data_IF_504432295543
#
_entry.id   IF_504432295543
#
_cell.length_a   1.000
_cell.length_b   1.000
_cell.length_c   1.000
_cell.angle_alpha   90.00
_cell.angle_beta   90.00
_cell.angle_gamma   90.00
#
_symmetry.space_group_name_H-M   'P 1'
#
loop_
_entity.id
_entity.type
_entity.pdbx_description
1 polymer ?
#
# COMPACT_ATOMS: atom_id res chain seq x y z
N UNK A 1 -10.84 24.58 15.51
CA UNK A 1 -9.56 24.17 15.90
C UNK A 1 -9.51 23.72 17.83
N UNK A 2 -10.54 24.06 18.12
CA UNK A 2 -10.32 23.63 20.07
C UNK A 2 -10.78 22.20 19.85
N UNK A 3 -11.47 21.58 18.75
CA UNK A 3 -11.20 20.21 18.94
C UNK A 3 -11.30 19.15 18.62
N UNK A 4 -9.86 19.17 18.93
CA UNK A 4 -8.58 18.73 17.92
C UNK A 4 -7.62 18.39 18.90
N UNK A 5 -7.11 16.83 18.58
CA UNK A 5 -6.27 16.01 19.41
C UNK A 5 -4.88 15.75 18.56
N UNK A 6 -4.06 16.27 18.90
CA UNK A 6 -1.95 15.51 18.49
C UNK A 6 -2.19 13.98 19.09
N UNK A 7 -2.20 12.92 18.52
CA UNK A 7 -1.50 11.88 18.84
C UNK A 7 -0.52 11.38 17.70
N UNK A 8 0.86 11.50 18.74
CA UNK A 8 2.35 10.87 18.68
C UNK A 8 2.50 9.27 19.56
N UNK A 9 2.10 8.41 18.00
CA UNK A 9 2.71 7.15 18.51
C UNK A 9 4.56 7.30 18.47
N UNK A 10 5.13 6.29 19.55
CA UNK A 10 6.36 6.44 19.69
C UNK A 10 6.97 5.16 20.15
N UNK A 11 8.01 4.72 19.07
CA UNK A 11 9.17 3.55 20.04
C UNK A 11 10.32 4.51 20.43
N UNK A 12 11.01 4.03 20.88
CA UNK A 12 12.59 4.49 21.72
C UNK A 12 12.60 6.18 20.57
N UNK A 13 11.83 6.54 21.04
CA UNK A 13 12.44 8.19 20.90
C UNK A 13 13.61 8.60 21.66
N UNK A 14 14.39 9.62 20.24
CA UNK A 14 15.02 10.42 21.09
C UNK A 14 14.68 11.91 21.31
N UNK A 15 15.50 12.78 21.39
CA UNK A 15 15.49 14.10 21.65
C UNK A 15 14.51 15.07 20.72
N UNK A 16 14.23 14.25 19.39
CA UNK A 16 13.43 14.99 18.44
C UNK A 16 11.65 15.02 18.73
N UNK A 17 11.87 13.88 19.03
CA UNK A 17 10.18 14.05 19.86
C UNK A 17 10.05 15.08 20.94
N UNK A 18 11.08 15.42 21.72
CA UNK A 18 10.64 16.64 22.74
C UNK A 18 10.56 17.81 22.00
N UNK A 19 11.73 18.03 20.95
CA UNK A 19 11.63 19.19 19.92
C UNK A 19 10.50 19.73 19.25
N UNK A 20 9.62 18.44 19.12
CA UNK A 20 8.60 18.39 18.11
C UNK A 20 7.47 19.03 18.95
N UNK A 21 7.49 18.60 20.19
CA UNK A 21 6.29 19.15 21.21
C UNK A 21 6.63 20.30 22.16
N UNK A 22 7.74 20.61 22.03
CA UNK A 22 8.33 21.89 21.83
C UNK A 22 7.89 22.93 21.24
N UNK A 23 8.48 22.67 20.39
CA UNK A 23 7.60 23.63 18.64
C UNK A 23 6.03 23.59 18.81
N UNK A 24 5.19 22.51 18.80
CA UNK A 24 4.01 22.62 19.11
C UNK A 24 3.89 23.48 20.11
N UNK A 25 4.14 23.65 21.93
CA UNK A 25 3.85 24.00 22.24
C UNK A 25 3.76 25.42 22.32
N UNK A 26 5.10 25.93 21.97
CA UNK A 26 6.02 27.45 21.80
C UNK A 26 4.41 28.02 20.58
N UNK A 27 3.68 27.27 19.58
CA UNK A 27 2.52 27.89 19.10
C UNK A 27 1.34 27.40 19.29
N UNK A 28 1.11 26.65 19.98
CA UNK A 28 -0.26 26.41 20.50
C UNK A 28 0.01 25.79 22.24
N UNK A 29 -0.20 26.47 23.28
CA UNK A 29 -0.07 25.98 24.84
C UNK A 29 -1.41 24.94 24.85
N UNK A 30 -2.77 25.58 24.39
CA UNK A 30 -3.50 24.67 24.92
C UNK A 30 -4.08 22.88 24.07
N UNK A 31 -3.47 22.96 23.17
CA UNK A 31 -3.97 21.66 21.88
C UNK A 31 -3.82 20.69 22.62
N UNK A 32 -4.29 19.83 22.95
CA UNK A 32 -4.70 18.48 23.44
C UNK A 32 -3.45 17.35 22.66
N UNK A 33 -2.42 16.93 23.07
CA UNK A 33 -1.45 16.23 23.09
C UNK A 33 -1.75 14.43 23.53
N UNK A 34 -1.84 13.53 22.76
CA UNK A 34 -1.56 11.87 23.52
C UNK A 34 -0.32 11.65 22.64
N UNK A 35 0.71 10.60 23.53
CA UNK A 35 1.74 10.55 23.20
C UNK A 35 1.59 9.07 23.93
N UNK A 36 1.76 7.93 22.76
CA UNK A 36 1.72 6.50 23.03
C UNK A 36 2.82 5.75 22.75
N UNK A 37 3.84 5.69 24.05
CA UNK A 37 4.46 5.14 24.43
C UNK A 37 4.44 3.16 23.61
N UNK A 38 5.00 3.18 22.32
CA UNK A 38 5.24 1.53 21.85
C UNK A 38 5.85 0.41 22.52
N UNK A 39 5.86 0.90 24.03
CA UNK A 39 6.97 -0.30 25.27
C UNK A 39 8.34 0.03 24.45
N UNK A 40 8.41 1.28 24.53
CA UNK A 40 10.54 0.98 24.69
C UNK A 40 11.08 1.25 25.60
N UNK A 41 10.47 0.64 26.63
CA UNK A 41 11.25 0.03 27.85
C UNK A 41 11.90 1.48 28.91
N UNK A 42 12.39 1.02 29.58
CA UNK A 42 13.22 1.57 31.05
C UNK A 42 13.60 2.47 30.58
N UNK A 43 14.38 2.67 29.64
CA UNK A 43 15.49 3.37 29.32
C UNK A 43 15.45 4.84 28.42
N UNK A 44 14.08 5.00 28.23
CA UNK A 44 13.35 5.78 27.42
C UNK A 44 12.15 6.63 28.48
N UNK A 45 11.70 6.41 29.69
CA UNK A 45 10.99 6.73 30.30
C UNK A 45 11.08 8.23 30.64
N UNK A 46 12.70 8.45 30.91
CA UNK A 46 12.48 9.97 30.87
C UNK A 46 11.81 10.96 29.72
N UNK A 47 11.95 10.54 28.64
CA UNK A 47 11.45 11.13 28.11
C UNK A 47 10.09 11.28 27.98
N UNK A 48 9.09 10.37 28.04
CA UNK A 48 8.25 10.11 28.32
C UNK A 48 7.64 11.14 29.78
N UNK A 49 8.31 10.83 30.62
CA UNK A 49 7.92 11.65 31.52
C UNK A 49 8.70 13.13 31.91
N UNK A 50 8.96 13.40 30.95
CA UNK A 50 9.26 14.72 30.67
C UNK A 50 8.06 15.62 29.73
N UNK A 51 7.84 14.47 28.58
CA UNK A 51 6.64 15.01 27.78
C UNK A 51 5.29 15.29 28.80
N UNK A 52 5.09 14.74 29.98
CA UNK A 52 3.83 14.54 30.57
C UNK A 52 4.20 15.48 31.31
N UNK A 53 5.31 15.88 32.14
CA UNK A 53 5.64 17.23 33.57
C UNK A 53 5.79 18.41 32.97
N UNK A 54 6.21 18.26 32.02
CA UNK A 54 7.11 19.70 30.94
C UNK A 54 6.10 20.56 30.23
N UNK A 55 5.85 19.55 29.74
CA UNK A 55 4.13 19.99 28.00
C UNK A 55 3.19 19.14 28.33
N UNK A 56 2.50 18.58 29.88
CA UNK A 56 1.46 18.39 30.03
C UNK A 56 1.09 17.44 28.64
N UNK A 57 1.82 16.47 28.25
CA UNK A 57 0.88 15.35 27.20
C UNK A 57 0.70 14.95 28.25
N UNK A 58 -0.91 13.83 27.87
CA UNK A 58 -0.95 12.72 27.92
C UNK A 58 -0.56 11.78 27.71
N UNK A 59 0.47 10.52 28.05
CA UNK A 59 0.85 9.03 28.21
C UNK A 59 0.51 8.11 28.17
N UNK A 60 0.34 7.13 27.28
CA UNK A 60 -0.17 5.73 26.87
C UNK A 60 0.73 5.00 26.93
N UNK A 61 1.04 3.82 27.83
CA UNK A 61 2.37 3.18 27.43
C UNK A 61 1.76 1.66 27.22
N UNK A 62 2.38 0.86 26.14
CA UNK A 62 2.19 -0.43 25.89
C UNK A 62 3.14 -1.19 26.92
N UNK A 63 2.56 -2.23 27.53
CA UNK A 63 3.86 -3.57 28.46
C UNK A 63 4.70 -3.56 27.26
N UNK A 64 4.76 -3.74 25.95
CA UNK A 64 5.58 -4.39 24.90
C UNK A 64 5.38 -3.65 23.83
N UNK A 65 6.59 -3.99 22.71
CA UNK A 65 6.10 -3.48 21.47
C UNK A 65 4.85 -3.96 20.80
N UNK A 66 3.89 -3.30 20.34
CA UNK A 66 2.85 -4.25 19.54
C UNK A 66 2.30 -3.87 18.53
N UNK A 67 3.17 -2.57 18.03
CA UNK A 67 3.57 -1.65 16.67
C UNK A 67 2.72 -0.92 16.86
N UNK A 68 2.99 0.52 15.68
CA UNK A 68 2.24 1.53 15.26
C UNK A 68 0.68 1.50 14.97
N UNK A 69 0.31 0.38 14.60
CA UNK A 69 -1.43 0.41 14.23
C UNK A 69 -1.66 0.51 15.51
N UNK A 70 -1.46 -1.04 16.06
CA UNK A 70 -2.00 -0.87 18.04
C UNK A 70 -1.35 0.66 18.62
N UNK A 71 -0.17 1.16 18.63
CA UNK A 71 -0.51 2.75 18.74
C UNK A 71 -1.59 3.60 18.16
N UNK A 72 -2.04 3.86 17.44
CA UNK A 72 -3.11 4.14 16.72
C UNK A 72 -4.68 3.89 17.55
N UNK A 73 -4.50 2.68 17.35
CA UNK A 73 -5.94 1.93 17.63
C UNK A 73 -5.84 2.40 19.01
N UNK A 74 -5.01 2.16 20.27
CA UNK A 74 -4.92 3.03 21.60
C UNK A 74 -5.45 4.16 21.84
N UNK A 75 -4.36 5.02 20.88
CA UNK A 75 -5.20 7.05 20.48
C UNK A 75 -6.65 6.64 20.02
N UNK A 76 -7.27 6.21 19.28
CA UNK A 76 -8.94 5.96 18.57
C UNK A 76 -9.19 5.32 20.04
N UNK A 77 -9.16 4.68 20.73
CA UNK A 77 -10.01 4.20 21.74
C UNK A 77 -10.06 5.03 22.93
N UNK A 78 -8.84 6.19 23.03
CA UNK A 78 -8.90 6.71 24.38
C UNK A 78 -9.72 8.47 24.05
N UNK A 79 -9.84 8.29 22.40
CA UNK A 79 -10.59 9.40 22.10
C UNK A 79 -12.14 8.96 22.17
N UNK A 80 -12.31 7.81 21.74
CA UNK A 80 -13.46 7.51 21.83
C UNK A 80 -14.34 7.17 23.09
N UNK A 81 -13.63 7.18 24.04
CA UNK A 81 -14.06 6.85 25.48
C UNK A 81 -13.80 7.90 25.98
N UNK A 82 -13.07 8.79 26.35
CA UNK A 82 -12.25 9.46 27.05
C UNK A 82 -12.45 10.92 26.28
N UNK A 83 -12.34 10.92 25.44
CA UNK A 83 -12.06 12.62 25.13
C UNK A 83 -13.50 12.70 23.81
N UNK A 84 -15.01 13.12 24.38
CA UNK A 84 -16.52 13.32 23.87
C UNK A 84 -16.08 14.57 23.20
N UNK A 85 -15.12 15.62 23.42
CA UNK A 85 -15.38 16.75 22.28
C UNK A 85 -14.62 17.44 21.38
N UNK A 86 -13.56 15.96 21.13
CA UNK A 86 -12.52 15.54 20.25
C UNK A 86 -13.43 15.57 18.87
N UNK A 87 -13.41 16.28 17.58
CA UNK A 87 -14.16 15.93 16.45
C UNK A 87 -12.68 15.28 15.11
N UNK A 88 -11.37 15.78 16.12
CA UNK A 88 -10.08 15.16 14.60
C UNK A 88 -9.08 14.79 15.27
N UNK A 89 -8.80 13.72 15.07
CA UNK A 89 -7.40 13.33 15.60
C UNK A 89 -6.58 13.13 14.16
N UNK A 90 -5.39 14.24 14.75
CA UNK A 90 -4.48 14.01 13.74
C UNK A 90 -3.21 13.60 14.44
N UNK A 91 -2.63 12.27 13.72
CA UNK A 91 -1.15 11.50 13.58
C UNK A 91 -0.24 12.11 12.80
N UNK A 92 0.80 11.96 13.65
CA UNK A 92 2.01 13.12 13.37
C UNK A 92 3.29 12.08 14.32
N UNK A 93 4.21 11.69 13.06
CA UNK A 93 5.52 10.72 13.37
C UNK A 93 6.44 11.78 14.35
N UNK A 94 7.16 10.64 15.25
CA UNK A 94 7.79 11.11 16.57
C UNK A 94 9.46 11.87 15.92
N UNK A 95 9.55 11.62 14.55
CA UNK A 95 10.71 12.07 13.97
C UNK A 95 10.84 13.01 13.48
N UNK A 96 10.07 14.05 13.77
CA UNK A 96 9.99 15.56 13.53
C UNK A 96 10.27 15.68 11.91
N UNK A 97 9.86 15.29 11.24
CA UNK A 97 9.74 15.42 9.62
C UNK A 97 8.40 15.96 9.50
N UNK A 98 7.94 16.78 10.55
CA UNK A 98 6.49 17.56 9.81
C UNK A 98 6.47 19.06 10.67
N UNK A 99 6.30 19.99 10.05
CA UNK A 99 5.86 20.90 10.50
C UNK A 99 4.69 21.43 11.42
N UNK A 100 5.32 22.49 12.23
CA UNK A 100 3.82 22.90 13.09
C UNK A 100 2.63 23.38 11.84
N UNK A 101 3.01 24.07 11.12
CA UNK A 101 2.40 24.84 10.25
C UNK A 101 1.84 23.43 8.94
N UNK A 102 2.43 22.85 8.59
CA UNK A 102 1.66 21.40 7.83
C UNK A 102 0.41 20.99 8.78
N UNK A 103 0.75 20.69 9.36
CA UNK A 103 -0.27 20.05 10.60
C UNK A 103 -1.51 20.77 10.67
N UNK A 104 -1.52 22.22 10.89
CA UNK A 104 -2.57 23.07 11.00
C UNK A 104 -3.37 23.34 9.74
N UNK A 105 -2.64 23.05 8.68
CA UNK A 105 -3.39 23.34 7.31
C UNK A 105 -3.86 21.86 7.13
N UNK A 106 -3.05 20.91 7.41
CA UNK A 106 -4.40 19.46 7.22
C UNK A 106 -5.46 19.57 8.12
N UNK A 107 -5.14 20.47 9.27
CA UNK A 107 -6.80 20.33 10.56
C UNK A 107 -7.47 21.13 9.95
N UNK A 108 -6.66 22.56 9.54
CA UNK A 108 -7.53 23.23 8.72
C UNK A 108 -8.58 22.74 7.31
N UNK A 109 -7.86 22.20 6.49
CA UNK A 109 -8.78 21.33 5.12
C UNK A 109 -9.39 20.29 5.87
N UNK A 110 -9.60 19.79 7.20
CA UNK A 110 -10.11 18.48 7.61
C UNK A 110 -11.75 19.12 8.15
N UNK A 111 -11.44 20.63 8.84
CA UNK A 111 -12.29 21.77 9.08
C UNK A 111 -13.56 21.67 8.10
N UNK A 112 -12.20 22.11 6.84
CA UNK A 112 -13.46 22.46 5.77
C UNK A 112 -13.83 21.60 5.22
N UNK A 113 -13.56 20.18 4.79
CA UNK A 113 -14.21 19.12 4.88
C UNK A 113 -14.53 17.70 5.57
N UNK A 114 -15.41 17.86 6.97
CA UNK A 114 -15.87 17.19 7.88
C UNK A 114 -15.81 15.77 7.71
N UNK A 115 -16.10 15.49 6.63
CA UNK A 115 -16.26 14.19 5.80
C UNK A 115 -15.41 13.45 5.39
N UNK A 116 -14.53 14.07 5.35
CA UNK A 116 -12.81 13.67 4.97
C UNK A 116 -11.89 13.21 5.58
N UNK A 117 -11.15 11.73 5.21
CA UNK A 117 -9.97 11.34 5.88
C UNK A 117 -9.15 12.59 5.06
N UNK A 118 -8.21 13.33 5.53
CA UNK A 118 -6.81 14.06 5.40
C UNK A 118 -5.67 13.51 5.24
N UNK A 119 -5.12 13.67 4.16
CA UNK A 119 -3.29 13.40 4.07
C UNK A 119 -2.39 14.13 4.33
N UNK A 120 -1.47 14.25 4.51
CA UNK A 120 -0.62 15.32 4.78
C UNK A 120 0.25 14.72 3.63
N UNK A 121 0.38 15.17 2.12
CA UNK A 121 1.70 14.61 1.41
C UNK A 121 2.47 15.15 0.70
N UNK A 122 3.65 14.76 1.10
CA UNK A 122 4.94 15.17 0.53
C UNK A 122 4.92 15.60 -0.82
N UNK A 123 4.42 17.64 -0.89
CA UNK A 123 5.15 17.36 -2.34
C UNK A 123 6.61 17.45 -2.56
N UNK A 124 6.74 16.28 -3.88
CA UNK A 124 8.18 15.80 -4.61
C UNK A 124 7.87 16.76 -5.47
N UNK A 125 8.77 18.16 -5.00
CA UNK A 125 9.13 19.18 -6.09
C UNK A 125 10.11 18.68 -6.71
N UNK A 126 10.61 19.43 -7.92
CA UNK A 126 11.54 19.51 -9.16
C UNK A 126 12.73 19.23 -8.70
N UNK A 127 13.25 18.73 -7.69
CA UNK A 127 14.26 18.72 -7.04
C UNK A 127 15.07 17.11 -6.76
N UNK A 128 13.94 16.33 -6.67
CA UNK A 128 14.01 14.90 -6.47
C UNK A 128 14.67 14.15 -7.62
N UNK A 129 15.81 13.61 -7.37
CA UNK A 129 16.64 12.70 -8.61
C UNK A 129 16.10 11.69 -9.47
N UNK A 130 16.48 12.03 -10.45
CA UNK A 130 15.20 11.36 -11.64
C UNK A 130 15.23 9.94 -11.77
N UNK A 131 16.04 8.76 -10.64
CA UNK A 131 16.77 8.01 -10.77
C UNK A 131 15.49 7.57 -9.53
N UNK A 132 15.18 8.25 -8.35
CA UNK A 132 14.02 8.64 -7.40
C UNK A 132 12.94 8.79 -7.37
N UNK A 133 12.65 9.53 -8.54
CA UNK A 133 11.46 10.43 -9.10
C UNK A 133 10.45 9.04 -10.36
N UNK A 134 11.80 8.10 -10.88
CA UNK A 134 10.87 6.90 -11.24
C UNK A 134 10.42 5.89 -10.51
N UNK A 135 11.14 5.35 -9.40
CA UNK A 135 10.53 4.86 -8.37
C UNK A 135 9.31 5.13 -7.35
N UNK A 136 9.61 6.38 -7.51
CA UNK A 136 7.91 7.29 -6.81
C UNK A 136 7.14 6.88 -8.00
N UNK A 137 7.26 6.97 -8.98
CA UNK A 137 6.03 6.86 -10.23
C UNK A 137 5.74 5.58 -10.15
N UNK A 138 6.26 4.82 -10.09
CA UNK A 138 5.94 3.24 -9.96
C UNK A 138 5.46 2.87 -9.06
N UNK A 139 6.01 3.34 -7.44
CA UNK A 139 5.15 2.83 -6.57
C UNK A 139 3.80 3.80 -6.43
N UNK A 140 3.63 4.78 -6.79
CA UNK A 140 2.25 5.80 -7.04
C UNK A 140 1.62 4.81 -7.96
N UNK A 141 1.60 4.31 -8.92
CA UNK A 141 0.78 4.11 -9.74
C UNK A 141 0.77 2.45 -9.95
N UNK A 142 1.54 1.32 -9.21
CA UNK A 142 1.35 0.26 -8.15
C UNK A 142 0.20 0.27 -7.05
N UNK A 143 0.15 1.41 -5.93
CA UNK A 143 -0.10 1.89 -4.89
C UNK A 143 -1.63 2.12 -5.60
N UNK A 144 -2.04 2.96 -6.16
CA UNK A 144 -2.78 3.21 -7.20
C UNK A 144 -3.92 2.24 -7.23
N UNK A 145 -2.88 0.92 -8.41
CA UNK A 145 -3.48 0.11 -9.26
C UNK A 145 -3.79 -1.23 -7.78
N UNK A 146 -3.33 -0.95 -6.89
CA UNK A 146 -3.70 -1.38 -5.46
C UNK A 146 -4.64 -1.57 -4.75
N UNK A 147 -4.99 -0.28 -4.60
CA UNK A 147 -5.56 0.58 -3.81
C UNK A 147 -6.97 1.64 -4.48
N UNK A 148 -6.24 1.40 -5.56
CA UNK A 148 -7.91 2.09 -6.36
C UNK A 148 -7.92 4.06 -6.05
N UNK A 149 -6.67 4.55 -5.44
CA UNK A 149 -6.86 5.47 -4.46
C UNK A 149 -5.72 6.59 -5.38
N UNK A 150 -5.98 7.32 -5.80
CA UNK A 150 -4.57 8.37 -6.26
C UNK A 150 -3.85 9.33 -5.89
N UNK A 151 -3.48 8.64 -4.86
CA UNK A 151 -2.67 9.47 -3.26
C UNK A 151 -1.36 9.33 -3.49
N UNK A 152 -0.57 10.73 -3.20
CA UNK A 152 0.78 10.85 -4.12
C UNK A 152 1.96 10.20 -3.27
N UNK A 153 1.47 10.49 -1.96
CA UNK A 153 1.92 9.94 -0.68
C UNK A 153 1.23 8.98 0.27
N UNK A 154 1.73 7.69 0.18
CA UNK A 154 0.41 7.11 1.25
C UNK A 154 1.17 6.65 2.41
N UNK A 155 2.15 6.91 2.75
CA UNK A 155 3.45 6.37 3.71
C UNK A 155 3.56 7.29 4.43
N UNK A 156 3.08 8.67 4.56
CA UNK A 156 2.38 9.68 5.78
C UNK A 156 2.11 9.41 7.19
N UNK A 157 2.78 9.84 7.53
CA UNK A 157 2.34 9.54 9.35
C UNK A 157 1.62 10.88 9.54
N UNK A 158 1.80 12.24 9.12
CA UNK A 158 0.76 13.00 9.06
C UNK A 158 -1.12 12.81 8.64
N UNK A 159 -2.16 12.57 9.03
CA UNK A 159 -3.27 12.35 8.90
C UNK A 159 -4.21 12.61 9.75
N UNK A 160 -5.27 13.35 9.23
CA UNK A 160 -6.03 13.75 9.84
C UNK A 160 -7.43 12.59 10.03
N UNK A 161 -7.94 12.15 11.22
CA UNK A 161 -8.91 11.35 11.01
C UNK A 161 -10.47 12.20 11.79
N UNK A 162 -11.49 12.62 10.93
CA UNK A 162 -12.79 12.97 11.24
C UNK A 162 -13.02 11.97 12.76
N UNK A 163 -13.79 12.22 13.64
CA UNK A 163 -14.51 11.34 14.50
C UNK A 163 -15.61 10.38 14.14
N UNK A 164 -16.06 10.50 13.50
CA UNK A 164 -17.42 9.71 12.81
C UNK A 164 -16.68 8.17 12.01
N UNK A 165 -15.52 8.65 11.80
CA UNK A 165 -14.96 7.17 11.00
C UNK A 165 -14.11 6.72 11.82
N UNK A 166 -14.05 7.19 13.32
CA UNK A 166 -12.97 6.45 14.54
C UNK A 166 -13.13 5.15 14.85
N UNK A 167 -14.87 4.82 15.57
CA UNK A 167 -15.06 3.51 15.40
C UNK A 167 -15.07 2.56 14.46
N UNK A 168 -15.27 3.01 13.24
CA UNK A 168 -14.84 1.67 12.28
C UNK A 168 -13.43 1.80 11.42
N UNK A 169 -12.14 2.75 12.01
CA UNK A 169 -10.93 2.60 11.89
C UNK A 169 -10.32 1.57 13.10
N UNK A 170 -11.18 1.55 14.10
CA UNK A 170 -10.81 0.96 15.13
C UNK A 170 -10.86 -0.95 14.86
N UNK A 171 -11.97 -0.64 14.37
CA UNK A 171 -12.56 -1.97 13.98
C UNK A 171 -11.04 -2.69 12.84
N UNK A 172 -10.75 -1.76 12.17
CA UNK A 172 -9.75 -2.68 10.93
C UNK A 172 -8.19 -3.60 11.49
N UNK A 173 -8.59 -4.74 11.03
CA UNK A 173 -7.20 -5.84 11.53
C UNK A 173 -5.98 -4.91 11.45
N UNK A 174 -4.79 -5.38 11.61
CA UNK A 174 -3.15 -5.07 11.40
C UNK A 174 -2.79 -4.43 12.74
N UNK A 175 -1.75 -4.11 13.30
CA UNK A 175 -1.36 -3.83 14.33
C UNK A 175 -0.01 -3.32 14.19
N UNK A 176 0.72 -3.14 13.49
CA UNK A 176 2.24 -2.72 12.62
C UNK A 176 1.89 -1.45 11.60
N UNK A 177 3.06 -0.98 10.51
CA UNK A 177 2.71 -0.41 9.53
C UNK A 177 1.99 -0.55 8.69
N UNK A 178 0.84 -1.98 8.38
CA UNK A 178 0.16 -2.57 7.38
C UNK A 178 -0.90 -1.83 7.83
N UNK A 179 -1.04 -1.40 8.85
CA UNK A 179 -2.43 -0.86 9.75
C UNK A 179 -2.42 0.15 9.01
N UNK A 180 -1.87 1.26 8.58
CA UNK A 180 -2.16 2.53 7.68
C UNK A 180 -1.96 2.30 6.50
N UNK A 181 -2.07 1.08 5.68
CA UNK A 181 -2.44 0.48 4.23
C UNK A 181 -3.92 0.13 4.34
N UNK A 182 -4.26 -0.85 5.25
CA UNK A 182 -5.54 -1.34 5.66
C UNK A 182 -6.26 -0.29 5.64
N UNK A 183 -6.33 1.09 6.49
CA UNK A 183 -7.06 1.60 6.73
C UNK A 183 -7.54 2.75 5.27
N UNK A 184 -6.10 2.59 4.43
CA UNK A 184 -6.66 3.81 3.21
C UNK A 184 -7.45 2.67 2.15
N UNK A 185 -7.24 1.57 2.47
CA UNK A 185 -7.91 0.51 1.72
C UNK A 185 -9.66 0.32 2.16
N UNK A 186 -9.81 0.15 3.54
CA UNK A 186 -10.89 0.01 3.95
C UNK A 186 -11.93 1.54 3.46
N UNK A 187 -11.30 2.63 4.45
CA UNK A 187 -11.81 4.21 3.28
C UNK A 187 -12.52 3.83 2.25
N UNK A 188 -11.46 3.21 1.26
CA UNK A 188 -11.59 3.32 -0.41
C UNK A 188 -13.19 2.36 -0.38
N UNK A 189 -13.23 1.08 -0.04
CA UNK A 189 -13.96 0.27 0.08
C UNK A 189 -15.50 0.61 0.81
N UNK A 190 -15.59 1.73 1.23
CA UNK A 190 -16.61 2.05 2.26
C UNK A 190 -16.82 3.51 1.54
N UNK A 191 -16.33 4.09 0.94
CA UNK A 191 -16.43 5.50 0.31
C UNK A 191 -16.12 6.63 0.94
N UNK A 192 -15.45 6.86 1.56
CA UNK A 192 -14.59 7.34 2.40
C UNK A 192 -14.03 8.57 1.60
N UNK A 193 -13.94 10.06 1.55
CA UNK A 193 -13.52 10.85 1.04
C UNK A 193 -11.97 10.78 1.58
N UNK A 194 -10.89 10.96 0.76
CA UNK A 194 -9.39 10.61 1.21
C UNK A 194 -8.96 12.32 0.28
N UNK A 195 -8.87 12.98 1.09
CA UNK A 195 -7.74 14.09 0.51
C UNK A 195 -6.43 14.88 0.90
N UNK A 196 -5.63 15.17 -0.42
CA UNK A 196 -4.25 15.40 0.29
C UNK A 196 -4.28 16.53 0.56
N UNK A 197 -3.06 17.15 1.63
CA UNK A 197 -2.79 18.32 1.66
C UNK A 197 -1.18 18.66 1.86
N UNK A 198 -1.32 19.33 0.71
CA UNK A 198 0.98 19.46 0.29
C UNK A 198 1.39 19.51 1.71
N UNK A 199 2.26 18.94 2.02
CA UNK A 199 3.40 19.40 3.39
C UNK A 199 4.42 19.64 2.35
N UNK A 200 5.60 20.26 3.36
CA UNK A 200 6.55 20.43 3.32
C UNK A 200 7.85 19.07 3.29
N UNK A 201 8.59 18.66 2.18
CA UNK A 201 9.94 17.63 2.64
C UNK A 201 10.88 18.49 3.20
N UNK A 202 11.14 17.63 4.59
CA UNK A 202 11.97 17.97 5.99
C UNK A 202 13.23 16.89 5.90
N UNK A 203 14.23 16.89 5.28
CA UNK A 203 15.34 16.12 5.20
C UNK A 203 15.99 16.16 6.53
N UNK A 204 16.17 15.49 7.35
CA UNK A 204 16.77 14.77 9.04
C UNK A 204 17.42 13.79 8.53
N UNK A 205 18.99 14.22 8.44
CA UNK A 205 20.13 13.36 8.86
C UNK A 205 19.93 11.70 7.95
N UNK A 206 19.56 12.19 6.27
CA UNK A 206 19.71 11.04 5.45
C UNK A 206 18.64 9.53 5.99
N UNK A 207 17.50 10.19 6.69
CA UNK A 207 16.71 9.11 7.05
C UNK A 207 17.44 7.66 7.86
N UNK A 208 17.99 8.03 8.75
CA UNK A 208 19.19 6.89 8.96
C UNK A 208 18.10 6.76 10.75
N UNK A 209 17.45 7.49 11.49
CA UNK A 209 16.44 7.40 12.29
C UNK A 209 14.76 7.19 11.94
N UNK A 210 15.00 6.90 10.54
CA UNK A 210 13.39 6.39 10.50
C UNK A 210 13.60 4.58 10.59
N UNK A 211 13.25 3.84 11.27
CA UNK A 211 12.88 2.96 11.78
C UNK A 211 12.14 1.59 10.39
N UNK A 212 12.09 2.96 9.52
CA UNK A 212 11.17 2.42 8.13
C UNK A 212 11.94 2.00 7.08
N UNK A 213 12.10 0.53 7.10
CA UNK A 213 12.61 -0.41 6.27
C UNK A 213 11.90 -0.58 5.18
N UNK A 214 12.19 0.51 4.38
CA UNK A 214 11.61 0.81 2.83
C UNK A 214 11.17 -1.03 1.93
N UNK A 215 12.57 -1.27 2.16
CA UNK A 215 12.28 -2.69 1.25
C UNK A 215 11.28 -3.88 2.16
N UNK A 216 11.94 -3.86 3.29
CA UNK A 216 11.08 -4.93 4.01
C UNK A 216 9.69 -4.70 4.23
N UNK A 217 9.01 -3.35 4.51
CA UNK A 217 7.09 -2.86 4.65
C UNK A 217 6.38 -3.42 3.38
N UNK A 218 7.40 -2.79 2.33
CA UNK A 218 7.29 -3.28 0.75
C UNK A 218 7.06 -4.10 0.59
N UNK A 219 8.06 -5.38 0.80
CA UNK A 219 7.26 -6.68 0.80
C UNK A 219 5.78 -7.03 0.78
N UNK A 220 5.11 -6.57 1.85
CA UNK A 220 3.73 -6.91 1.90
C UNK A 220 3.08 -6.58 0.46
N UNK A 221 3.25 -5.58 0.17
CA UNK A 221 2.56 -4.75 -1.05
C UNK A 221 3.53 -5.64 -2.40
N UNK A 222 4.73 -5.79 -3.01
CA UNK A 222 5.41 -6.54 -3.65
C UNK A 222 5.02 -7.82 -3.73
N UNK A 223 4.43 -9.01 -2.56
CA UNK A 223 4.65 -9.78 -2.24
C UNK A 223 3.53 -10.51 -2.37
N UNK A 224 2.37 -9.85 -3.02
CA UNK A 224 0.96 -9.90 -3.92
C UNK A 224 1.51 -10.31 -5.24
N UNK A 225 2.12 -9.03 -6.24
CA UNK A 225 2.62 -9.40 -6.97
C UNK A 225 4.02 -10.17 -7.80
N UNK A 226 4.93 -10.31 -6.59
CA UNK A 226 5.86 -11.06 -6.67
C UNK A 226 5.52 -12.95 -6.86
N UNK A 227 4.36 -12.92 -5.85
CA UNK A 227 3.49 -14.14 -5.72
C UNK A 227 3.04 -14.41 -7.26
N UNK A 228 2.36 -13.17 -8.16
CA UNK A 228 1.59 -13.50 -9.22
C UNK A 228 2.44 -13.89 -10.23
N UNK A 229 4.36 -12.90 -10.57
CA UNK A 229 5.26 -13.00 -10.93
C UNK A 229 5.93 -14.62 -10.84
N UNK A 230 5.50 -15.05 -10.06
CA UNK A 230 5.88 -16.59 -9.45
C UNK A 230 4.82 -17.49 -10.37
N UNK A 231 3.91 -17.20 -10.03
CA UNK A 231 2.90 -18.39 -10.52
C UNK A 231 2.83 -18.42 -11.92
N UNK A 232 3.07 -17.37 -13.06
CA UNK A 232 3.55 -17.09 -14.38
C UNK A 232 4.72 -17.51 -14.78
N UNK A 233 5.87 -17.89 -13.79
CA UNK A 233 6.63 -18.50 -14.14
C UNK A 233 6.68 -19.74 -13.70
N UNK A 234 5.78 -20.70 -12.95
CA UNK A 234 6.02 -21.90 -12.81
C UNK A 234 4.89 -22.10 -13.76
N UNK A 235 4.08 -21.68 -14.40
CA UNK A 235 3.08 -22.13 -15.40
C UNK A 235 3.37 -21.70 -16.71
N UNK A 236 4.64 -20.85 -17.05
CA UNK A 236 5.46 -21.02 -17.99
C UNK A 236 6.18 -22.35 -17.93
N UNK A 237 7.01 -22.91 -16.75
CA UNK A 237 8.01 -24.22 -17.12
C UNK A 237 6.79 -25.11 -16.94
N UNK A 238 5.45 -25.45 -16.69
CA UNK A 238 4.50 -26.92 -16.54
C UNK A 238 4.07 -26.42 -18.22
N UNK A 239 3.79 -25.42 -18.93
CA UNK A 239 3.39 -25.24 -20.25
C UNK A 239 4.69 -25.92 -21.00
N UNK A 240 6.17 -25.48 -20.90
CA UNK A 240 7.01 -26.41 -21.28
C UNK A 240 7.05 -27.13 -20.98
N UNK A 241 7.19 -28.39 -19.81
CA UNK A 241 7.07 -30.00 -19.88
C UNK A 241 6.13 -30.41 -20.15
N UNK A 242 4.54 -29.84 -20.00
CA UNK A 242 3.95 -30.29 -20.35
C UNK A 242 3.61 -30.74 -21.98
N UNK A 243 4.29 -29.64 -22.51
CA UNK A 243 4.51 -29.72 -24.22
C UNK A 243 5.34 -31.00 -24.65
N UNK A 244 6.72 -31.04 -23.68
CA UNK A 244 7.67 -31.72 -24.03
C UNK A 244 7.26 -33.26 -24.42
N UNK A 245 6.55 -33.48 -22.73
CA UNK A 245 5.27 -35.02 -22.46
C UNK A 245 5.19 -35.25 -23.39
N UNK A 246 4.13 -34.68 -23.84
CA UNK A 246 3.07 -34.81 -25.10
C UNK A 246 3.44 -34.97 -26.13
N UNK A 247 4.64 -33.99 -26.80
CA UNK A 247 5.12 -34.66 -27.87
C UNK A 247 6.28 -36.00 -28.17
N UNK A 248 6.45 -36.17 -26.85
CA UNK A 248 7.42 -37.25 -26.39
C UNK A 248 5.75 -38.93 -26.84
N UNK A 249 4.86 -38.45 -26.31
CA UNK A 249 3.71 -39.63 -26.25
C UNK A 249 3.39 -39.99 -27.41
N UNK A 250 3.51 -38.45 -28.27
CA UNK A 250 2.60 -38.29 -29.60
C UNK A 250 4.19 -39.00 -30.63
N UNK A 251 3.73 -40.16 -30.80
CA UNK A 251 5.25 -41.13 -31.57
C UNK A 251 5.26 -40.34 -33.10
N UNK A 252 4.68 -39.55 -33.33
CA UNK A 252 4.92 -38.34 -35.03
C UNK A 252 4.53 -37.09 -34.82
N UNK A 253 6.08 -36.36 -35.34
CA UNK A 253 5.75 -35.43 -35.06
C UNK A 253 5.14 -34.63 -36.84
N UNK A 254 3.78 -34.41 -36.27
CA UNK A 254 3.20 -33.80 -37.70
C UNK A 254 2.70 -32.88 -37.15
N UNK A 255 1.99 -31.59 -37.93
CA UNK A 255 1.54 -30.29 -37.67
C UNK A 255 0.23 -30.83 -36.57
N UNK A 256 -0.69 -31.80 -36.59
CA UNK A 256 -1.60 -32.00 -35.72
C UNK A 256 -0.98 -32.10 -34.32
N UNK A 257 -0.03 -33.06 -34.22
CA UNK A 257 0.50 -33.38 -32.94
C UNK A 257 1.33 -32.35 -32.20
N UNK A 258 1.42 -31.43 -33.05
CA UNK A 258 2.39 -29.63 -32.77
C UNK A 258 1.18 -29.25 -31.92
N UNK A 259 -0.20 -29.07 -32.72
CA UNK A 259 -1.51 -28.52 -32.60
C UNK A 259 -1.74 -28.77 -31.36
N UNK A 260 -1.98 -30.28 -31.40
CA UNK A 260 -2.86 -31.04 -29.93
C UNK A 260 -1.76 -30.85 -29.21
N UNK A 261 -0.29 -30.82 -28.75
CA UNK A 261 0.41 -30.44 -28.13
C UNK A 261 0.40 -29.23 -27.22
N UNK A 262 0.24 -28.12 -28.22
CA UNK A 262 0.64 -26.82 -28.03
C UNK A 262 -1.04 -26.52 -26.79
N UNK A 263 -1.76 -26.83 -27.20
CA UNK A 263 -3.15 -26.80 -27.05
C UNK A 263 -3.78 -27.54 -25.46
N UNK A 264 -3.14 -28.54 -25.68
CA UNK A 264 -3.20 -29.46 -24.09
C UNK A 264 -2.10 -28.79 -23.27
N UNK A 265 -1.03 -28.32 -23.39
CA UNK A 265 0.24 -27.77 -22.95
C UNK A 265 -0.74 -26.08 -22.26
N UNK A 266 -1.16 -25.91 -22.78
CA UNK A 266 -1.65 -24.35 -22.59
C UNK A 266 -2.76 -24.66 -21.44
N UNK A 267 -3.91 -25.67 -21.87
CA UNK A 267 -4.80 -26.03 -21.14
C UNK A 267 -3.96 -26.23 -19.48
N UNK A 268 -3.23 -27.04 -19.55
CA UNK A 268 -2.46 -27.49 -18.55
C UNK A 268 -1.89 -26.85 -17.41
N UNK A 269 -1.42 -25.96 -18.14
CA UNK A 269 -0.73 -24.66 -17.65
C UNK A 269 -1.57 -23.35 -17.18
N UNK A 270 -2.36 -23.51 -17.66
CA UNK A 270 -3.60 -22.56 -17.53
C UNK A 270 -4.30 -23.09 -16.36
N UNK A 271 -4.67 -24.28 -15.91
CA UNK A 271 -5.49 -24.92 -15.08
C UNK A 271 -4.63 -24.80 -13.75
N UNK A 272 -3.14 -24.94 -14.01
CA UNK A 272 -2.09 -24.64 -12.76
C UNK A 272 -2.20 -23.75 -12.20
N UNK A 273 -2.02 -22.62 -12.93
CA UNK A 273 -1.97 -21.15 -12.81
C UNK A 273 -2.82 -20.55 -11.95
N UNK A 274 -4.39 -21.12 -12.59
CA UNK A 274 -5.34 -20.67 -11.57
C UNK A 274 -5.16 -20.56 -10.58
N UNK A 275 -5.26 -22.33 -10.26
CA UNK A 275 -5.05 -22.70 -8.54
C UNK A 275 -4.09 -22.07 -7.81
N UNK A 276 -2.89 -21.96 -8.33
CA UNK A 276 -1.57 -20.94 -7.41
C UNK A 276 -2.31 -19.75 -7.49
N UNK A 277 -2.84 -18.80 -8.23
CA UNK A 277 -3.39 -17.05 -8.36
C UNK A 277 -4.32 -17.65 -7.28
N UNK A 278 -5.69 -18.67 -7.11
CA UNK A 278 -6.57 -18.41 -6.18
C UNK A 278 -6.35 -19.03 -4.66
N UNK A 279 -5.44 -19.49 -4.80
CA UNK A 279 -5.12 -19.98 -3.18
C UNK A 279 -4.00 -19.34 -2.93
N UNK A 280 -2.62 -18.94 -3.96
CA UNK A 280 -1.16 -18.07 -3.07
C UNK A 280 -1.61 -16.75 -3.04
N UNK A 281 -2.03 -16.45 -4.50
CA UNK A 281 -1.80 -14.66 -4.99
C UNK A 281 -3.22 -14.45 -4.49
N UNK A 282 -4.60 -14.39 -4.46
CA UNK A 282 -6.02 -13.38 -4.24
C UNK A 282 -6.77 -14.08 -3.31
N UNK A 283 -6.62 -15.90 -2.36
CA UNK A 283 -7.03 -16.43 -1.71
C UNK A 283 -8.57 -16.57 -1.61
N UNK A 284 -9.50 -16.05 -2.58
CA UNK A 284 -10.82 -16.08 -2.39
C UNK A 284 -11.50 -17.27 -3.67
N UNK A 285 -12.55 -17.75 -3.32
CA UNK A 285 -13.57 -18.52 -4.02
C UNK A 285 -14.65 -17.85 -4.46
N UNK A 286 -15.01 -17.02 -5.28
CA UNK A 286 -16.25 -16.69 -6.25
C UNK A 286 -16.55 -18.41 -6.88
N UNK A 287 -17.87 -18.20 -7.27
CA UNK A 287 -18.56 -19.32 -7.76
C UNK A 287 -18.01 -19.56 -9.60
N UNK A 288 -18.09 -18.40 -10.25
CA UNK A 288 -17.23 -18.48 -11.35
C UNK A 288 -16.22 -17.90 -12.07
N UNK A 289 -15.14 -18.14 -10.98
CA UNK A 289 -14.11 -17.70 -11.58
C UNK A 289 -12.98 -18.18 -12.14
N UNK A 290 -13.13 -19.48 -12.03
CA UNK A 290 -12.43 -20.33 -12.97
C UNK A 290 -13.03 -19.75 -15.12
N UNK A 291 -14.43 -19.88 -14.84
CA UNK A 291 -14.69 -19.39 -16.34
C UNK A 291 -13.97 -18.24 -16.78
N UNK A 292 -14.25 -17.45 -16.05
CA UNK A 292 -14.01 -15.96 -16.40
C UNK A 292 -12.41 -15.98 -16.41
N UNK A 293 -11.99 -16.68 -15.72
CA UNK A 293 -10.09 -16.57 -15.91
C UNK A 293 -9.82 -17.59 -17.45
N UNK A 294 -10.29 -18.36 -17.63
CA UNK A 294 -10.35 -18.93 -18.70
C UNK A 294 -10.29 -18.22 -20.33
N UNK A 295 -11.74 -17.75 -19.94
CA UNK A 295 -12.62 -16.70 -20.75
C UNK A 295 -11.16 -15.62 -21.07
N UNK A 296 -10.44 -14.94 -19.95
CA UNK A 296 -9.41 -13.98 -20.17
C UNK A 296 -8.39 -14.73 -20.72
N UNK A 297 -7.41 -16.07 -20.78
CA UNK A 297 -6.98 -16.29 -21.10
C UNK A 297 -7.14 -17.07 -22.75
N UNK A 298 -8.28 -17.02 -23.18
CA UNK A 298 -8.29 -17.20 -24.36
C UNK A 298 -8.07 -15.32 -25.08
N UNK A 299 -9.16 -14.47 -24.28
CA UNK A 299 -9.30 -13.18 -24.94
C UNK A 299 -7.73 -12.78 -25.01
N UNK A 300 -6.59 -13.26 -24.66
CA UNK A 300 -5.17 -12.56 -24.39
C UNK A 300 -4.43 -13.36 -25.13
N UNK A 301 -4.66 -14.43 -25.74
CA UNK A 301 -4.31 -15.37 -26.59
C UNK A 301 -4.37 -14.43 -28.02
N UNK A 302 -6.01 -14.16 -27.91
CA UNK A 302 -6.36 -13.47 -29.49
C UNK A 302 -5.62 -12.29 -29.40
N UNK A 303 -6.07 -11.45 -28.83
CA UNK A 303 -5.15 -9.66 -28.51
C UNK A 303 -3.97 -9.84 -28.39
N UNK A 304 -3.15 -11.34 -28.12
CA UNK A 304 -1.40 -10.74 -28.33
C UNK A 304 -1.14 -11.27 -29.96
N UNK A 305 -2.13 -12.03 -30.33
CA UNK A 305 -2.10 -12.06 -31.51
C UNK A 305 -2.36 -11.22 -32.73
N UNK A 306 -3.43 -10.76 -32.40
CA UNK A 306 -3.79 -9.17 -33.08
C UNK A 306 -2.84 -7.93 -32.94
N UNK A 307 -2.59 -7.65 -32.25
CA UNK A 307 -1.53 -6.52 -31.07
C UNK A 307 -0.33 -6.75 -32.30
N UNK A 308 0.38 -8.37 -31.68
CA UNK A 308 1.67 -8.61 -32.35
C UNK A 308 1.78 -8.02 -33.86
N UNK A 309 0.38 -9.13 -34.40
CA UNK A 309 0.44 -8.60 -36.43
C UNK A 309 -0.26 -7.18 -37.00
N UNK A 310 -0.34 -6.01 -35.80
CA UNK A 310 -1.02 -5.10 -35.91
C UNK A 310 0.30 -3.87 -36.15
N UNK A 311 1.37 -4.40 -34.70
CA UNK A 311 2.31 -3.46 -34.79
C UNK A 311 3.25 -3.67 -35.49
N UNK A 312 3.32 -4.87 -36.17
CA UNK A 312 4.18 -6.00 -37.27
C UNK A 312 3.96 -4.79 -38.67
N UNK A 313 2.55 -4.32 -38.99
CA UNK A 313 2.42 -3.85 -40.21
C UNK A 313 2.47 -2.35 -40.06
N UNK A 314 2.64 -1.56 -38.87
CA UNK A 314 3.03 0.06 -38.69
C UNK A 314 4.56 -0.16 -38.25
N UNK A 315 5.03 -0.83 -37.50
CA UNK A 315 6.58 -1.05 -37.64
C UNK A 315 7.51 -2.29 -38.21
N UNK A 316 8.24 -1.84 -39.70
CA UNK A 316 8.93 -2.85 -40.24
C UNK A 316 10.63 -2.94 -39.37
N UNK A 317 10.32 -3.29 -37.74
CA UNK A 317 11.25 -3.75 -37.20
C UNK A 317 11.39 -5.51 -37.53
N UNK A 318 12.05 -5.50 -37.79
CA UNK A 318 12.51 -7.39 -38.30
C UNK A 318 12.48 -8.21 -37.57
N UNK A 319 12.15 -8.08 -36.55
CA UNK A 319 11.70 -9.49 -34.90
C UNK A 319 10.19 -9.48 -34.78
N UNK A 320 9.47 -10.53 -35.39
CA UNK A 320 8.57 -10.63 -34.73
C UNK A 320 8.19 -10.90 -33.30
N UNK A 321 9.17 -11.84 -32.84
CA UNK A 321 9.84 -12.50 -31.60
C UNK A 321 9.92 -11.24 -30.61
N UNK A 322 10.50 -10.11 -31.14
CA UNK A 322 10.39 -8.59 -30.00
C UNK A 322 9.61 -8.41 -30.06
N UNK A 323 8.53 -7.83 -30.85
CA UNK A 323 7.15 -7.58 -30.90
C UNK A 323 6.05 -8.29 -29.88
N UNK A 324 6.13 -9.62 -29.69
CA UNK A 324 5.22 -10.57 -28.96
C UNK A 324 5.98 -10.57 -27.77
N UNK A 325 7.26 -10.23 -27.44
CA UNK A 325 7.58 -9.77 -25.97
C UNK A 325 7.07 -9.01 -25.79
N UNK A 326 7.06 -7.87 -26.10
CA UNK A 326 6.72 -6.51 -25.88
C UNK A 326 5.05 -6.35 -25.40
N UNK A 327 4.55 -7.07 -26.10
CA UNK A 327 3.11 -7.16 -26.18
C UNK A 327 2.41 -8.40 -25.10
N UNK A 328 3.01 -9.04 -24.89
CA UNK A 328 3.11 -10.38 -23.89
C UNK A 328 3.19 -9.57 -22.68
N UNK A 329 4.20 -8.97 -22.40
CA UNK A 329 4.93 -8.10 -20.93
C UNK A 329 3.10 -7.13 -20.90
N UNK A 330 3.24 -6.33 -21.61
CA UNK A 330 1.68 -5.10 -21.54
C UNK A 330 0.37 -6.08 -21.15
N UNK A 331 0.12 -7.13 -21.86
CA UNK A 331 -0.69 -7.84 -21.39
C UNK A 331 -0.58 -8.57 -20.39
N UNK A 332 0.51 -9.15 -19.74
CA UNK A 332 0.54 -9.33 -18.67
C UNK A 332 -0.13 -8.75 -17.36
N UNK A 333 0.18 -7.50 -17.54
CA UNK A 333 -0.16 -6.69 -16.51
C UNK A 333 -1.64 -5.71 -16.47
N UNK A 334 -2.13 -6.29 -17.82
CA UNK A 334 -3.23 -6.20 -17.93
C UNK A 334 -4.34 -7.35 -17.01
N UNK A 335 -3.67 -8.48 -17.52
CA UNK A 335 -4.31 -10.11 -17.12
C UNK A 335 -4.25 -9.64 -15.67
N UNK A 336 -3.24 -9.28 -15.13
CA UNK A 336 -3.08 -8.94 -13.36
C UNK A 336 -4.42 -8.04 -13.09
N UNK A 337 -4.53 -7.24 -13.95
CA UNK A 337 -5.58 -5.83 -13.53
C UNK A 337 -6.85 -6.49 -13.47
N UNK A 338 -7.28 -7.41 -14.22
CA UNK A 338 -8.56 -7.79 -14.51
C UNK A 338 -8.95 -8.88 -13.98
N UNK A 339 -7.58 -10.36 -13.49
CA UNK A 339 -7.84 -10.90 -12.35
C UNK A 339 -7.93 -10.97 -10.51
N UNK A 340 -7.27 -9.47 -10.47
CA UNK A 340 -7.37 -8.50 -9.31
C UNK A 340 -8.93 -8.09 -9.33
N UNK A 341 -9.49 -7.46 -10.39
CA UNK A 341 -10.50 -6.73 -10.20
C UNK A 341 -11.91 -7.00 -10.51
N UNK A 342 -11.88 -8.28 -10.94
CA UNK A 342 -13.12 -8.65 -12.10
C UNK A 342 -13.42 -10.30 -11.62
N UNK A 343 -11.96 -11.10 -11.83
CA UNK A 343 -12.09 -12.62 -11.61
C UNK A 343 -12.29 -12.79 -10.14
N UNK A 344 -11.14 -12.37 -8.97
CA UNK A 344 -10.77 -12.56 -6.92
C UNK A 344 -11.33 -11.27 -6.86
N UNK A 345 -12.34 -10.44 -7.54
CA UNK A 345 -13.15 -9.19 -7.04
C UNK A 345 -13.55 -9.92 -5.52
N UNK A 346 -13.22 -8.93 -4.44
CA UNK A 346 -14.14 -9.70 -3.15
C UNK A 346 -15.25 -9.30 -2.98
#
# INVERSE_FOLDING_TARGET
MENSLIVIPSLEPDHKLLALVEKIRLHNQHLPILVVDDGSGAAYQPVFSALAQQFGCQVLTHPKNLGKGAAIKTALTEVLTNQPAVEFMVTIDSDGQHEYTDMMACLAKAQAHPDSIILGTRSFGKEVPLRSKFGNILTRNILRLATGLAIEDSQTGLRVFPRKFMTDLLAISGERFEYETRMLIEAQKRGWPILSQPIATIYIEENASSHFRVLADSVAIYSVFLKYLFSSVVSFFVDVIAYALLIHFLSVIDLSSIVIASLGARLISAIVNYYINRELVFGQRTKNSMLQYFLLVIVQILLSSFLVYLIYLILPIGDSVLLKIGVDCLLFFFSYHVQKNVIFKE
#
